data_IF_682656141650
#
_entry.id   IF_682656141650
#
_cell.length_a   1.000
_cell.length_b   1.000
_cell.length_c   1.000
_cell.angle_alpha   90.00
_cell.angle_beta   90.00
_cell.angle_gamma   90.00
#
_symmetry.space_group_name_H-M   'P 1'
#
loop_
_entity.id
_entity.type
_entity.pdbx_description
1 polymer ?
#
# COMPACT_ATOMS: atom_id res chain seq x y z
N UNK A 1 20.05 9.95 -21.73
CA UNK A 1 20.15 8.39 -21.64
C UNK A 1 21.24 8.00 -20.51
N UNK A 2 21.99 8.76 -19.85
CA UNK A 2 23.12 8.05 -18.73
C UNK A 2 22.48 8.38 -17.22
N UNK A 3 21.75 9.57 -17.53
CA UNK A 3 21.15 9.74 -15.79
C UNK A 3 20.01 8.35 -15.47
N UNK A 4 19.29 7.75 -16.58
CA UNK A 4 18.24 7.13 -16.18
C UNK A 4 18.80 5.81 -15.98
N UNK A 5 20.11 5.37 -16.37
CA UNK A 5 20.98 4.48 -16.30
C UNK A 5 21.20 4.10 -14.74
N UNK A 6 21.93 5.31 -14.20
CA UNK A 6 22.50 5.83 -13.04
C UNK A 6 20.76 5.34 -12.08
N UNK A 7 20.24 5.39 -12.51
CA UNK A 7 18.76 5.80 -11.15
C UNK A 7 18.62 4.34 -11.21
N UNK A 8 18.46 3.25 -12.55
CA UNK A 8 17.82 1.70 -12.66
C UNK A 8 18.77 1.63 -12.07
N UNK A 9 20.79 1.52 -11.96
CA UNK A 9 21.41 0.96 -11.36
C UNK A 9 21.78 0.81 -9.80
N UNK A 10 21.24 1.91 -8.92
CA UNK A 10 21.08 2.78 -7.82
C UNK A 10 20.04 1.99 -6.95
N UNK A 11 18.77 2.33 -8.37
CA UNK A 11 17.81 1.05 -7.63
C UNK A 11 17.84 -0.44 -7.45
N UNK A 12 19.06 -0.95 -8.24
CA UNK A 12 19.10 -2.54 -8.44
C UNK A 12 20.29 -2.97 -7.34
N UNK A 13 21.19 -1.59 -6.70
CA UNK A 13 21.77 -1.66 -6.18
C UNK A 13 21.36 -2.26 -4.26
N UNK A 14 20.19 -1.51 -4.44
CA UNK A 14 19.60 -1.85 -2.53
C UNK A 14 18.80 -3.48 -2.77
N UNK A 15 19.09 -3.88 -3.40
CA UNK A 15 18.40 -4.97 -3.55
C UNK A 15 19.30 -6.10 -2.80
N UNK A 16 20.43 -6.41 -3.29
CA UNK A 16 21.52 -7.35 -2.61
C UNK A 16 21.68 -6.60 -0.72
N UNK A 17 21.42 -6.14 -0.11
CA UNK A 17 21.55 -5.24 0.99
C UNK A 17 20.43 -6.03 1.93
N UNK A 18 18.92 -6.27 1.45
CA UNK A 18 18.32 -7.18 2.00
C UNK A 18 18.46 -8.32 1.83
N UNK A 19 19.10 -8.87 0.51
CA UNK A 19 18.99 -10.55 0.72
C UNK A 19 20.74 -10.93 1.41
N UNK A 20 21.61 -9.74 2.10
CA UNK A 20 22.70 -10.25 3.34
C UNK A 20 22.51 -10.14 4.33
N UNK A 21 21.03 -9.61 4.43
CA UNK A 21 20.56 -9.69 6.56
C UNK A 21 19.78 -10.96 6.46
N UNK A 22 20.07 -12.28 6.04
CA UNK A 22 19.26 -13.57 5.80
C UNK A 22 20.47 -14.50 6.31
N UNK A 23 21.20 -14.17 6.24
CA UNK A 23 22.47 -15.45 6.24
C UNK A 23 22.91 -15.38 8.16
N UNK A 24 23.00 -14.68 8.73
CA UNK A 24 23.35 -14.89 10.06
C UNK A 24 22.33 -14.97 11.43
N UNK A 25 21.62 -16.28 10.81
CA UNK A 25 20.97 -16.70 12.12
C UNK A 25 20.68 -18.53 12.02
N UNK A 26 21.77 -19.41 12.44
CA UNK A 26 21.58 -20.88 12.99
C UNK A 26 20.84 -21.29 13.98
N UNK A 27 20.37 -20.40 14.51
CA UNK A 27 19.56 -21.11 15.97
C UNK A 27 17.76 -21.61 15.58
N UNK A 28 17.99 -22.55 16.00
CA UNK A 28 16.16 -23.06 16.08
C UNK A 28 15.15 -21.84 16.20
N UNK A 29 14.56 -21.41 15.71
CA UNK A 29 13.54 -20.23 15.74
C UNK A 29 12.31 -20.50 14.83
N UNK A 30 11.44 -20.55 15.77
CA UNK A 30 10.01 -21.18 14.89
C UNK A 30 9.49 -19.66 14.60
N UNK A 31 9.54 -19.54 13.33
CA UNK A 31 8.56 -18.79 12.56
C UNK A 31 7.04 -18.53 12.70
N UNK A 32 6.51 -17.70 13.56
CA UNK A 32 5.07 -17.72 12.81
C UNK A 32 4.75 -16.70 11.94
N UNK A 33 3.92 -17.04 10.41
CA UNK A 33 3.67 -16.59 9.34
C UNK A 33 2.04 -16.50 9.17
N UNK A 34 1.42 -15.52 9.39
CA UNK A 34 0.16 -14.87 8.91
C UNK A 34 0.45 -14.42 7.80
N UNK A 35 -0.90 -15.10 6.58
CA UNK A 35 -1.06 -14.75 5.30
C UNK A 35 -2.11 -14.63 5.03
N UNK A 36 -2.78 -12.87 4.92
CA UNK A 36 -3.79 -12.56 3.95
C UNK A 36 -4.12 -12.43 2.96
N UNK A 37 -4.96 -13.31 2.13
CA UNK A 37 -5.07 -12.64 0.38
C UNK A 37 -6.37 -12.09 0.50
N UNK A 38 -6.76 -10.99 0.24
CA UNK A 38 -8.39 -10.57 0.49
C UNK A 38 -8.58 -9.76 -1.04
N UNK A 39 -9.95 -9.85 -1.92
CA UNK A 39 -10.34 -8.83 -2.73
C UNK A 39 -11.15 -7.77 -2.01
N UNK A 40 -10.89 -6.42 -2.40
CA UNK A 40 -11.32 -5.59 -2.03
C UNK A 40 -12.49 -5.51 -3.04
N UNK A 41 -14.11 -4.90 -3.01
CA UNK A 41 -14.84 -3.87 -4.11
C UNK A 41 -15.50 -2.75 -3.73
N UNK A 42 -15.39 -1.91 -3.86
CA UNK A 42 -15.40 -0.35 -3.33
C UNK A 42 -16.16 0.76 -4.45
N UNK A 43 -15.93 1.79 -3.74
CA UNK A 43 -16.30 3.23 -4.65
C UNK A 43 -14.34 4.26 -4.27
N UNK A 44 -14.34 4.43 -5.37
CA UNK A 44 -13.28 5.16 -5.53
C UNK A 44 -13.84 6.70 -6.11
N UNK A 45 -13.24 7.69 -5.40
CA UNK A 45 -13.36 9.04 -5.90
C UNK A 45 -11.81 10.01 -6.50
N UNK A 46 -11.50 10.11 -7.48
CA UNK A 46 -10.06 10.67 -7.99
C UNK A 46 -10.56 12.16 -8.43
N UNK A 47 -9.14 13.09 -8.69
CA UNK A 47 -9.16 14.30 -8.61
C UNK A 47 -7.85 14.32 -9.60
N UNK A 48 -7.59 14.47 -10.67
CA UNK A 48 -6.24 15.16 -11.19
C UNK A 48 -6.39 15.80 -11.79
N UNK A 49 -5.83 17.31 -11.02
CA UNK A 49 -5.89 18.36 -11.94
C UNK A 49 -4.80 18.60 -13.25
N UNK A 50 -3.89 17.58 -13.64
CA UNK A 50 -3.38 17.65 -14.55
C UNK A 50 -4.25 16.75 -16.28
N UNK A 51 -5.09 16.34 -15.57
CA UNK A 51 -5.85 15.36 -16.73
C UNK A 51 -6.64 15.79 -16.84
N UNK A 52 -7.77 16.41 -15.47
CA UNK A 52 -9.04 17.05 -15.77
C UNK A 52 -9.59 18.07 -14.07
N UNK A 53 -10.17 19.21 -14.27
CA UNK A 53 -10.05 20.04 -13.15
C UNK A 53 -11.88 19.48 -12.71
N UNK A 54 -12.42 18.11 -13.56
CA UNK A 54 -13.17 17.53 -12.51
C UNK A 54 -13.24 16.56 -11.90
N UNK A 55 -13.85 15.91 -10.46
CA UNK A 55 -14.06 14.51 -10.06
C UNK A 55 -14.75 13.70 -10.98
N UNK A 56 -13.90 12.34 -10.77
CA UNK A 56 -14.26 11.36 -11.47
C UNK A 56 -14.39 10.07 -10.26
N UNK A 57 -15.49 9.40 -10.20
CA UNK A 57 -15.90 8.86 -9.27
C UNK A 57 -16.64 7.32 -9.94
N UNK A 58 -16.46 6.24 -8.97
CA UNK A 58 -16.87 5.17 -10.07
C UNK A 58 -16.30 3.76 -8.49
N UNK A 59 -16.43 2.48 -9.72
CA UNK A 59 -16.09 1.58 -8.81
C UNK A 59 -14.57 1.16 -8.69
N UNK A 60 -14.19 0.68 -7.94
CA UNK A 60 -12.82 0.22 -7.57
C UNK A 60 -12.42 -1.49 -7.12
N UNK A 61 -11.92 -2.41 -7.88
CA UNK A 61 -11.18 -3.73 -7.26
C UNK A 61 -10.19 -3.69 -7.25
N UNK A 62 -9.88 -4.31 -5.66
CA UNK A 62 -8.19 -4.32 -4.99
C UNK A 62 -8.17 -5.67 -4.51
N UNK A 63 -7.11 -5.92 -5.25
CA UNK A 63 -6.08 -6.87 -4.02
C UNK A 63 -5.28 -7.04 -3.18
N UNK A 64 -5.40 -7.36 -2.25
CA UNK A 64 -4.40 -7.54 -0.82
C UNK A 64 -3.72 -8.56 -0.70
N UNK A 65 -2.37 -9.04 -0.27
CA UNK A 65 -1.64 -9.88 -0.01
C UNK A 65 -0.98 -9.35 1.33
N UNK A 66 -1.30 -9.81 2.47
CA UNK A 66 -0.70 -9.01 3.47
C UNK A 66 -0.38 -10.24 4.27
N UNK A 67 1.09 -10.30 5.10
CA UNK A 67 1.87 -11.18 5.41
C UNK A 67 2.60 -10.75 6.35
N UNK A 68 2.26 -11.37 7.71
CA UNK A 68 3.36 -10.58 9.04
C UNK A 68 4.02 -11.96 9.61
N UNK A 69 5.12 -11.65 9.71
CA UNK A 69 6.49 -12.83 9.54
C UNK A 69 6.49 -12.48 11.26
N UNK A 70 6.28 -12.99 12.29
CA UNK A 70 7.11 -13.20 13.91
C UNK A 70 8.00 -14.60 14.18
N UNK A 71 8.58 -14.16 14.84
CA UNK A 71 9.48 -15.16 15.65
C UNK A 71 9.01 -15.55 16.66
N UNK A 72 8.64 -16.83 17.29
CA UNK A 72 8.73 -17.20 18.48
C UNK A 72 9.58 -16.70 19.40
N UNK A 73 8.93 -15.83 20.70
CA UNK A 73 9.64 -15.42 21.64
C UNK A 73 10.25 -14.06 21.55
N UNK A 74 10.27 -13.28 20.28
CA UNK A 74 10.87 -12.12 19.63
C UNK A 74 9.49 -11.21 19.79
N UNK A 75 9.83 -9.94 19.94
CA UNK A 75 9.16 -8.98 19.50
C UNK A 75 8.86 -8.18 18.23
N UNK A 76 9.92 -8.33 17.80
CA UNK A 76 10.20 -7.79 16.22
C UNK A 76 9.50 -8.33 15.26
N UNK A 77 8.46 -7.91 14.81
CA UNK A 77 7.76 -9.09 13.53
C UNK A 77 7.93 -7.58 12.45
N UNK A 78 8.19 -8.60 10.80
CA UNK A 78 8.35 -8.38 9.50
C UNK A 78 6.95 -8.28 8.65
N UNK A 79 6.40 -7.26 8.56
CA UNK A 79 5.20 -7.17 7.48
C UNK A 79 5.44 -6.63 6.27
N UNK A 80 4.80 -7.48 5.13
CA UNK A 80 4.81 -7.62 3.37
C UNK A 80 3.94 -7.12 3.53
N UNK A 81 3.44 -6.43 2.51
CA UNK A 81 1.57 -6.25 1.76
C UNK A 81 2.37 -5.90 0.66
N UNK A 82 1.34 -6.89 -0.57
CA UNK A 82 1.15 -6.17 -1.81
C UNK A 82 -0.47 -5.95 -2.24
N UNK A 83 -0.16 -4.68 -2.69
CA UNK A 83 -1.59 -4.14 -3.09
C UNK A 83 -1.80 -4.07 -4.77
N UNK A 84 -2.81 -4.49 -5.58
CA UNK A 84 -3.25 -4.20 -6.52
C UNK A 84 -4.26 -3.67 -6.66
N UNK A 85 -4.81 -2.45 -7.31
CA UNK A 85 -5.96 -1.93 -7.74
C UNK A 85 -6.05 -1.54 -9.21
N UNK A 86 -7.79 -1.10 -9.59
CA UNK A 86 -8.16 -1.07 -11.04
C UNK A 86 -9.38 -0.06 -10.63
N UNK A 87 -9.69 0.95 -11.19
CA UNK A 87 -10.95 1.94 -11.21
C UNK A 87 -11.18 2.03 -11.91
N UNK A 88 -12.67 2.28 -12.17
CA UNK A 88 -13.51 2.94 -13.53
C UNK A 88 -14.11 3.91 -12.99
N UNK A 89 -13.99 5.18 -13.42
CA UNK A 89 -14.69 6.41 -12.52
C UNK A 89 -15.16 7.08 -13.64
N UNK A 90 -16.35 7.93 -13.58
CA UNK A 90 -16.86 8.68 -14.24
C UNK A 90 -17.06 9.73 -14.24
N UNK A 91 -17.55 11.07 -14.68
CA UNK A 91 -17.47 12.15 -13.95
C UNK A 91 -19.40 12.56 -13.98
N UNK A 92 -19.14 13.66 -13.35
CA UNK A 92 -20.54 14.01 -12.43
C UNK A 92 -21.52 13.84 -13.74
N UNK A 93 -20.87 14.34 -15.31
CA UNK A 93 -22.17 14.46 -16.37
C UNK A 93 -22.32 12.89 -17.18
N UNK A 94 -21.60 12.25 -16.51
CA UNK A 94 -21.17 11.15 -16.99
C UNK A 94 -21.19 10.75 -18.92
N UNK A 95 -20.09 12.03 -19.55
CA UNK A 95 -19.74 11.99 -20.84
C UNK A 95 -18.10 11.74 -20.67
N UNK A 96 -17.23 11.60 -19.49
CA UNK A 96 -16.09 10.99 -19.37
C UNK A 96 -15.52 10.30 -18.71
N UNK A 97 -14.97 9.35 -18.91
CA UNK A 97 -14.13 8.35 -17.70
C UNK A 97 -12.59 8.46 -17.36
N UNK A 98 -12.27 8.14 -16.09
CA UNK A 98 -11.30 7.80 -15.69
C UNK A 98 -11.01 6.64 -15.57
N UNK A 99 -10.17 5.91 -15.88
CA UNK A 99 -9.21 4.48 -15.35
C UNK A 99 -8.54 4.68 -14.46
N UNK A 100 -7.88 3.96 -13.51
CA UNK A 100 -7.09 4.38 -12.73
C UNK A 100 -6.25 2.58 -12.40
N UNK A 101 -5.05 2.21 -12.25
CA UNK A 101 -4.56 1.10 -11.83
C UNK A 101 -3.09 1.54 -11.15
N UNK A 102 -2.99 0.82 -10.06
CA UNK A 102 -2.08 1.37 -8.86
C UNK A 102 -1.31 0.06 -7.98
N UNK A 103 -0.82 -0.24 -8.18
CA UNK A 103 0.32 -1.27 -7.33
C UNK A 103 1.06 -0.69 -6.78
N UNK A 104 1.09 -1.37 -5.08
CA UNK A 104 1.84 -0.84 -4.11
C UNK A 104 2.51 -1.90 -3.68
N UNK A 105 3.90 -1.81 -3.28
CA UNK A 105 4.39 -3.11 -2.43
C UNK A 105 4.97 -2.41 -0.67
N UNK A 106 4.61 -2.74 0.54
CA UNK A 106 5.03 -2.61 1.79
C UNK A 106 5.59 -2.91 2.30
N UNK A 107 6.88 -2.85 3.02
CA UNK A 107 7.55 -3.92 3.63
C UNK A 107 7.67 -2.55 5.07
N UNK A 108 7.13 -3.23 6.45
CA UNK A 108 7.43 -3.16 7.36
C UNK A 108 8.00 -3.67 8.85
N UNK A 109 8.63 -3.00 9.75
CA UNK A 109 9.39 -3.22 10.52
C UNK A 109 8.09 -3.02 12.23
N UNK A 110 7.85 -3.75 12.77
CA UNK A 110 6.72 -3.74 13.77
C UNK A 110 7.39 -3.92 15.03
N UNK A 111 7.56 -3.16 16.67
CA UNK A 111 7.40 -3.89 17.36
C UNK A 111 6.26 -4.43 18.35
N UNK A 112 5.89 -5.59 18.99
CA UNK A 112 4.63 -6.11 19.60
C UNK A 112 4.62 -5.71 20.94
N UNK A 113 3.44 -5.38 21.53
CA UNK A 113 3.15 -6.01 23.17
C UNK A 113 2.07 -6.99 22.88
N UNK A 114 1.72 -8.44 24.24
CA UNK A 114 1.11 -9.03 24.15
C UNK A 114 0.41 -8.57 25.34
N UNK A 115 -1.02 -8.38 25.63
CA UNK A 115 -1.37 -8.09 26.47
C UNK A 115 -2.69 -9.32 26.84
N UNK A 116 -3.16 -9.28 27.71
CA UNK A 116 -4.58 -10.13 28.39
C UNK A 116 -4.32 -11.30 28.16
N UNK A 117 -3.39 -11.97 28.39
CA UNK A 117 -2.68 -13.58 28.22
C UNK A 117 -2.28 -13.84 26.58
N UNK A 118 -1.90 -12.57 25.81
CA UNK A 118 -1.80 -13.02 24.22
C UNK A 118 -3.08 -12.90 23.95
N UNK A 119 -4.76 -12.35 24.36
CA UNK A 119 -5.34 -11.90 23.59
C UNK A 119 -5.53 -10.75 22.71
N UNK A 120 -4.91 -9.79 23.62
CA UNK A 120 -4.87 -8.76 22.85
C UNK A 120 -3.23 -8.28 22.54
N UNK A 121 -3.14 -7.83 21.03
CA UNK A 121 -1.47 -7.86 20.47
C UNK A 121 -2.01 -6.64 20.07
N UNK A 122 -1.07 -5.78 20.50
CA UNK A 122 -0.81 -4.23 19.72
C UNK A 122 0.73 -3.88 19.21
N UNK A 123 0.85 -3.60 17.54
CA UNK A 123 2.14 -3.20 17.32
C UNK A 123 2.24 -1.98 16.60
N UNK A 124 3.39 -1.57 16.88
CA UNK A 124 3.45 -0.11 15.71
C UNK A 124 4.82 -0.17 15.57
N UNK A 125 5.47 0.68 14.48
CA UNK A 125 6.42 0.95 13.90
C UNK A 125 6.77 1.44 13.04
N UNK A 126 7.29 1.38 11.71
CA UNK A 126 7.30 2.20 10.08
C UNK A 126 7.41 0.81 9.12
N UNK A 127 7.09 1.66 7.86
CA UNK A 127 6.88 0.55 6.82
C UNK A 127 7.44 1.82 5.75
N UNK A 128 8.20 0.99 4.77
CA UNK A 128 8.20 1.96 3.40
C UNK A 128 7.48 1.45 2.14
N UNK A 129 6.84 2.31 1.83
CA UNK A 129 5.74 1.74 0.58
C UNK A 129 6.50 2.41 -0.13
N UNK A 130 6.72 1.45 -1.99
CA UNK A 130 6.52 2.21 -3.13
C UNK A 130 5.33 1.69 -4.06
N UNK A 131 5.01 2.49 -4.87
CA UNK A 131 3.92 2.56 -5.63
C UNK A 131 4.22 3.03 -7.07
N UNK A 132 3.84 2.28 -7.87
CA UNK A 132 3.85 2.56 -9.26
C UNK A 132 2.30 2.04 -9.86
N UNK A 133 1.72 3.05 -10.26
CA UNK A 133 0.20 2.82 -11.49
C UNK A 133 0.32 4.15 -12.29
N UNK A 134 -0.74 4.06 -12.90
CA UNK A 134 -1.05 5.25 -13.87
C UNK A 134 -2.89 5.89 -13.80
N UNK A 135 -3.16 6.50 -14.00
CA UNK A 135 -4.40 7.59 -14.51
C UNK A 135 -4.38 8.03 -16.39
N UNK A 136 -5.73 7.39 -16.32
CA UNK A 136 -5.76 7.50 -18.16
C UNK A 136 -7.84 8.24 -18.12
N UNK A 137 -7.61 9.46 -18.69
CA UNK A 137 -8.71 10.43 -19.39
C UNK A 137 -9.24 10.26 -20.52
N UNK A 138 -10.51 9.62 -20.36
CA UNK A 138 -11.23 9.40 -21.90
C UNK A 138 -11.16 11.02 -22.85
N UNK A 139 -11.51 12.13 -22.30
CA UNK A 139 -11.86 13.17 -22.24
C UNK A 139 -10.34 13.94 -22.62
N UNK A 140 -9.35 14.08 -22.04
CA UNK A 140 -8.25 14.45 -22.96
C UNK A 140 -7.15 14.58 -23.63
N UNK A 141 -7.79 14.53 -24.98
CA UNK A 141 -7.24 14.52 -26.10
C UNK A 141 -5.59 15.02 -26.33
N UNK A 142 -5.15 16.06 -25.07
CA UNK A 142 -3.37 16.06 -25.50
C UNK A 142 -2.84 15.12 -24.88
N UNK A 143 -3.14 15.05 -23.51
CA UNK A 143 -2.17 13.99 -22.14
C UNK A 143 -3.35 13.31 -21.77
N UNK A 144 -3.36 12.33 -22.23
CA UNK A 144 -4.46 11.39 -21.59
C UNK A 144 -4.13 10.53 -20.60
N UNK A 145 -3.01 10.53 -20.15
CA UNK A 145 -2.04 9.37 -19.18
C UNK A 145 -1.40 10.31 -18.30
N UNK A 146 -1.42 10.05 -17.22
CA UNK A 146 -0.51 10.20 -15.81
C UNK A 146 0.11 9.34 -15.15
N UNK A 147 1.33 8.86 -15.06
CA UNK A 147 2.06 7.95 -14.39
C UNK A 147 1.62 8.39 -12.88
N UNK A 148 1.76 7.38 -12.38
CA UNK A 148 1.71 7.27 -10.33
C UNK A 148 2.91 6.78 -9.89
N UNK A 149 4.06 7.69 -9.64
CA UNK A 149 5.50 6.81 -9.18
C UNK A 149 5.82 7.27 -7.99
N UNK A 150 5.92 6.44 -6.32
CA UNK A 150 6.39 7.23 -5.06
C UNK A 150 6.98 6.29 -4.57
N UNK A 151 7.76 6.63 -3.59
CA UNK A 151 8.32 5.69 -2.56
C UNK A 151 7.85 7.01 -1.17
N UNK A 152 6.92 6.18 -0.27
CA UNK A 152 7.02 7.07 0.93
C UNK A 152 7.52 6.32 2.13
N UNK A 153 7.62 6.62 3.57
CA UNK A 153 7.90 6.48 4.81
C UNK A 153 6.59 6.37 5.80
N UNK A 154 6.39 6.13 6.21
CA UNK A 154 5.08 5.70 6.94
C UNK A 154 5.18 4.89 8.04
N UNK A 155 5.03 5.74 9.26
CA UNK A 155 4.35 5.16 10.73
C UNK A 155 3.01 4.60 10.62
N UNK A 156 3.18 3.08 10.84
CA UNK A 156 1.94 2.32 11.49
C UNK A 156 2.20 1.31 12.67
N UNK A 157 0.61 1.07 12.71
CA UNK A 157 0.24 0.84 13.98
C UNK A 157 -0.89 -0.30 13.36
N UNK A 158 -0.97 -1.47 14.32
CA UNK A 158 -2.04 -1.68 14.41
C UNK A 158 -2.51 -2.77 15.96
N UNK A 159 -3.99 -3.29 15.98
CA UNK A 159 -4.28 -3.44 17.13
C UNK A 159 -5.15 -5.19 16.55
N UNK A 160 -4.59 -6.56 17.30
CA UNK A 160 -5.65 -7.00 17.44
C UNK A 160 -6.43 -8.16 18.53
N UNK A 161 -7.63 -8.52 18.59
CA UNK A 161 -7.90 -8.74 19.50
C UNK A 161 -8.95 -10.22 19.50
N UNK A 162 -8.17 -11.20 20.15
CA UNK A 162 -8.88 -12.54 19.71
C UNK A 162 -9.57 -12.50 20.73
N UNK A 163 -11.24 -12.82 20.95
CA UNK A 163 -12.30 -13.47 21.53
C UNK A 163 -13.18 -14.67 21.09
N UNK A 164 -14.00 -15.00 21.70
CA UNK A 164 -15.04 -16.01 21.46
C UNK A 164 -16.64 -15.64 21.02
N UNK A 165 -17.30 -16.17 20.28
CA UNK A 165 -18.72 -15.46 20.32
C UNK A 165 -19.12 -16.78 20.08
N UNK A 166 -19.80 -17.43 20.79
CA UNK A 166 -21.02 -18.59 20.57
C UNK A 166 -19.78 -20.01 20.61
N UNK A 167 -19.01 -20.26 20.86
CA UNK A 167 -18.00 -20.96 20.79
C UNK A 167 -17.18 -21.18 19.56
N UNK A 168 -17.37 -19.70 18.73
CA UNK A 168 -16.50 -19.39 17.13
C UNK A 168 -15.25 -18.63 17.68
N UNK A 169 -14.59 -18.88 17.54
CA UNK A 169 -12.74 -18.17 17.86
C UNK A 169 -12.82 -16.81 16.62
N UNK A 170 -12.67 -15.61 16.92
CA UNK A 170 -12.99 -14.55 16.25
C UNK A 170 -11.62 -13.64 16.63
N UNK A 171 -11.32 -12.85 15.67
CA UNK A 171 -9.99 -11.83 15.63
C UNK A 171 -10.49 -10.56 15.21
N UNK A 172 -11.25 -9.47 15.77
CA UNK A 172 -11.08 -8.51 15.44
C UNK A 172 -9.28 -7.32 15.31
N UNK A 173 -8.83 -7.02 14.00
CA UNK A 173 -8.28 -6.25 14.13
C UNK A 173 -8.02 -5.33 13.57
N UNK A 174 -7.62 -3.63 13.85
CA UNK A 174 -7.37 -3.13 13.29
C UNK A 174 -6.34 -2.01 13.10
N UNK A 175 -5.74 -1.49 11.46
CA UNK A 175 -4.94 -1.27 11.33
C UNK A 175 -4.88 0.03 10.61
N UNK A 176 -3.41 0.99 11.10
CA UNK A 176 -3.18 2.48 10.52
C UNK A 176 -1.96 2.83 10.00
N UNK A 177 -1.89 3.36 9.06
CA UNK A 177 -0.63 4.48 8.29
C UNK A 177 -0.52 5.33 8.05
N UNK A 178 0.43 6.20 7.95
CA UNK A 178 0.14 7.50 7.64
C UNK A 178 1.47 7.98 6.90
N UNK A 179 1.85 8.43 5.37
CA UNK A 179 3.07 8.70 5.08
C UNK A 179 3.28 10.07 5.78
N UNK A 180 4.63 9.93 6.26
CA UNK A 180 5.19 10.87 6.85
C UNK A 180 5.94 12.24 5.99
N UNK A 181 7.02 11.47 4.79
CA UNK A 181 7.98 11.77 4.08
C UNK A 181 7.97 10.97 2.90
N UNK A 182 8.59 11.12 1.56
CA UNK A 182 8.48 10.48 0.40
C UNK A 182 8.98 11.65 -0.74
N UNK A 183 9.05 10.64 -1.71
CA UNK A 183 9.31 10.66 -2.72
C UNK A 183 8.45 10.90 -3.98
N UNK A 184 7.69 11.35 -4.65
CA UNK A 184 6.66 11.13 -5.83
C UNK A 184 7.27 12.00 -7.44
N UNK A 185 6.76 11.41 -8.43
CA UNK A 185 6.66 11.70 -9.91
C UNK A 185 5.79 12.84 -9.68
N UNK A 186 5.75 13.67 -10.36
CA UNK A 186 4.71 14.90 -10.82
C UNK A 186 5.28 15.61 -12.27
N UNK A 187 4.92 15.89 -13.32
CA UNK A 187 4.88 16.38 -13.89
C UNK A 187 4.71 18.19 -13.40
N UNK A 188 5.40 19.15 -14.14
CA UNK A 188 4.79 20.49 -13.67
C UNK A 188 3.56 21.07 -14.37
N UNK A 189 2.85 21.97 -13.63
CA UNK A 189 1.80 22.41 -14.69
C UNK A 189 1.69 22.53 -15.82
N UNK A 190 1.20 21.81 -17.35
CA UNK A 190 1.30 22.47 -18.17
C UNK A 190 2.72 21.53 -18.99
N UNK A 191 3.32 21.07 -18.47
CA UNK A 191 4.60 20.11 -18.87
C UNK A 191 4.05 18.72 -19.50
N UNK A 192 4.15 18.44 -20.84
CA UNK A 192 3.89 17.37 -21.27
C UNK A 192 4.74 16.40 -20.99
N UNK A 193 3.99 14.68 -21.34
CA UNK A 193 5.34 13.75 -21.01
C UNK A 193 6.53 14.13 -22.60
N UNK A 194 6.15 13.96 -23.32
CA UNK A 194 6.99 14.55 -24.71
C UNK A 194 8.01 15.45 -24.16
N UNK A 195 7.94 16.71 -23.49
CA UNK A 195 9.17 17.61 -22.58
C UNK A 195 9.66 16.65 -21.89
N UNK A 196 8.82 16.05 -20.79
CA UNK A 196 9.98 15.32 -20.15
C UNK A 196 10.61 14.52 -20.70
N UNK A 197 10.24 13.17 -21.18
CA UNK A 197 11.15 11.98 -21.70
C UNK A 197 11.62 12.20 -23.37
N UNK A 198 11.39 13.03 -23.99
CA UNK A 198 11.38 13.13 -25.31
C UNK A 198 12.72 14.16 -25.90
N UNK A 199 12.57 15.41 -24.79
CA UNK A 199 13.54 16.81 -24.96
C UNK A 199 14.24 16.72 -23.61
N UNK A 200 13.68 15.61 -22.45
CA UNK A 200 14.74 15.49 -21.80
C UNK A 200 14.80 16.68 -20.24
N UNK A 201 13.51 17.43 -20.27
CA UNK A 201 13.57 18.31 -19.74
C UNK A 201 12.85 17.66 -17.96
N UNK A 202 13.87 17.52 -17.38
CA UNK A 202 13.03 16.59 -16.03
C UNK A 202 13.38 17.67 -14.74
N UNK A 203 13.29 19.06 -15.37
CA UNK A 203 13.27 19.83 -13.93
C UNK A 203 12.03 19.93 -13.18
N UNK A 204 12.57 19.50 -11.67
CA UNK A 204 11.33 19.49 -10.87
C UNK A 204 10.15 18.02 -10.42
N UNK A 205 10.61 17.18 -11.81
CA UNK A 205 9.56 16.23 -11.46
C UNK A 205 9.82 15.11 -10.56
N UNK A 206 10.76 14.63 -10.03
CA UNK A 206 10.93 14.56 -8.33
C UNK A 206 10.74 15.57 -7.66
N UNK A 207 9.46 14.89 -6.73
CA UNK A 207 8.95 15.89 -5.59
C UNK A 207 8.98 15.19 -4.70
N UNK A 208 9.97 15.80 -3.59
CA UNK A 208 9.73 15.99 -2.11
C UNK A 208 8.27 15.91 -1.31
N UNK A 209 7.74 14.96 -0.60
CA UNK A 209 6.34 14.69 -0.49
C UNK A 209 6.47 14.70 1.09
N UNK A 210 5.83 15.34 2.13
CA UNK A 210 5.11 15.70 3.56
C UNK A 210 4.27 14.87 3.80
N UNK A 211 4.02 14.96 5.03
CA UNK A 211 2.42 15.04 5.64
C UNK A 211 1.63 16.57 5.05
N UNK A 212 2.37 17.66 4.93
CA UNK A 212 1.61 18.62 4.66
C UNK A 212 1.62 18.94 3.37
N UNK A 213 1.77 18.84 2.37
CA UNK A 213 1.66 18.68 1.15
C UNK A 213 1.23 17.45 0.11
N UNK A 214 1.61 16.45 1.14
CA UNK A 214 0.61 15.08 0.80
C UNK A 214 0.08 14.20 1.56
N UNK A 215 -0.98 15.59 2.66
CA UNK A 215 -1.53 14.20 3.52
C UNK A 215 -2.27 12.89 3.07
N UNK A 216 -1.93 11.79 3.66
CA UNK A 216 -2.41 10.43 3.22
C UNK A 216 -2.80 9.51 4.67
N UNK A 217 -3.82 8.78 4.48
CA UNK A 217 -4.20 8.01 5.70
C UNK A 217 -4.52 6.61 4.75
N UNK A 218 -3.99 5.44 5.41
CA UNK A 218 -4.33 3.93 4.92
C UNK A 218 -4.77 3.25 6.12
N UNK A 219 -6.24 2.90 5.90
CA UNK A 219 -6.99 2.15 7.61
C UNK A 219 -7.49 0.70 7.04
N UNK A 220 -7.59 -0.03 7.90
CA UNK A 220 -7.88 -1.43 8.02
C UNK A 220 -8.91 -1.66 8.89
N UNK A 221 -10.28 -1.85 9.12
CA UNK A 221 -10.64 -2.79 9.60
C UNK A 221 -11.32 -4.26 9.88
N UNK A 222 -10.98 -5.38 10.20
CA UNK A 222 -11.24 -6.44 9.97
C UNK A 222 -11.51 -7.38 10.87
N UNK A 223 -12.12 -9.02 10.64
CA UNK A 223 -12.36 -9.69 11.66
C UNK A 223 -11.94 -11.01 10.69
N UNK A 224 -12.18 -11.51 11.76
CA UNK A 224 -11.42 -13.11 10.98
C UNK A 224 -12.27 -14.17 12.08
N UNK A 225 -12.74 -14.94 11.14
CA UNK A 225 -13.71 -16.21 11.52
C UNK A 225 -13.17 -17.29 11.22
N UNK A 226 -12.47 -17.73 12.38
CA UNK A 226 -12.30 -19.35 12.66
C UNK A 226 -12.83 -20.49 11.95
N UNK A 227 -12.14 -21.19 10.40
CA UNK A 227 -12.91 -22.36 10.21
C UNK A 227 -11.74 -23.45 10.25
N UNK A 228 -11.40 -23.82 10.99
CA UNK A 228 -10.43 -24.99 11.32
C UNK A 228 -9.08 -24.40 11.36
N UNK A 229 -8.55 -24.80 9.88
CA UNK A 229 -7.19 -24.50 9.40
C UNK A 229 -6.90 -23.21 9.06
N UNK A 230 -7.92 -22.58 8.59
CA UNK A 230 -8.03 -21.02 7.91
C UNK A 230 -9.24 -20.37 8.34
N UNK A 231 -8.99 -19.34 8.62
CA UNK A 231 -10.21 -18.01 8.32
C UNK A 231 -10.28 -17.46 7.75
N UNK A 232 -11.55 -17.31 7.78
CA UNK A 232 -12.56 -15.93 7.05
C UNK A 232 -12.72 -14.61 7.35
N UNK A 233 -11.53 -13.61 6.38
CA UNK A 233 -11.54 -12.22 7.20
C UNK A 233 -12.82 -11.36 6.08
N UNK A 234 -13.20 -10.71 6.88
CA UNK A 234 -14.35 -9.79 6.74
C UNK A 234 -13.53 -8.06 7.05
N UNK A 235 -13.97 -7.42 6.25
CA UNK A 235 -13.67 -5.96 6.89
C UNK A 235 -14.25 -4.66 5.50
N UNK A 236 -13.27 -3.90 6.09
CA UNK A 236 -13.16 -2.49 5.69
C UNK A 236 -12.01 -1.91 5.52
N UNK A 237 -11.65 -1.33 4.38
CA UNK A 237 -10.26 -0.99 3.93
C UNK A 237 -10.44 0.66 3.51
N UNK A 238 -9.78 1.86 3.95
CA UNK A 238 -10.41 3.06 3.71
C UNK A 238 -8.24 3.36 3.27
N UNK A 239 -8.62 4.01 1.74
CA UNK A 239 -7.39 4.36 1.24
C UNK A 239 -7.41 5.73 0.97
N UNK A 240 -6.97 6.79 1.70
CA UNK A 240 -7.10 8.18 1.12
C UNK A 240 -5.77 8.65 0.64
N UNK A 241 -5.53 9.36 -0.23
CA UNK A 241 -4.32 9.75 -0.71
C UNK A 241 -4.47 11.40 -1.37
N UNK A 242 -3.53 11.84 -0.89
CA UNK A 242 -3.75 13.36 -1.80
C UNK A 242 -2.36 13.67 -1.94
N UNK A 243 -2.39 14.92 -2.85
CA UNK A 243 -0.93 15.76 -2.50
C UNK A 243 -1.01 16.88 -3.66
N UNK A 244 -0.62 18.08 -2.83
CA UNK A 244 -0.52 19.42 -3.93
C UNK A 244 1.33 20.46 -3.82
N UNK A 245 1.79 19.32 -5.32
CA UNK A 245 2.91 19.23 -5.41
C UNK A 245 2.67 20.38 -7.07
N UNK A 246 3.82 20.33 -7.69
CA UNK A 246 4.13 21.11 -8.78
C UNK A 246 2.59 22.14 -9.55
N UNK A 247 2.09 22.80 -8.56
CA UNK A 247 0.77 23.34 -9.23
C UNK A 247 -0.48 22.60 -9.02
N UNK A 248 -0.16 21.29 -9.19
CA UNK A 248 -1.07 20.15 -9.23
C UNK A 248 -1.80 19.60 -8.54
N UNK A 249 -2.92 19.53 -8.25
CA UNK A 249 -3.93 18.41 -6.79
C UNK A 249 -3.84 17.33 -7.44
N UNK A 250 -4.20 16.69 -6.50
CA UNK A 250 -4.04 14.96 -6.69
C UNK A 250 -4.92 14.46 -5.40
N UNK A 251 -5.99 13.76 -5.55
CA UNK A 251 -6.63 12.66 -4.51
C UNK A 251 -7.30 11.63 -4.95
N UNK A 252 -6.96 10.71 -4.42
CA UNK A 252 -7.78 9.46 -4.38
C UNK A 252 -7.95 8.88 -3.05
N UNK A 253 -9.48 8.67 -2.92
CA UNK A 253 -10.27 8.22 -2.14
C UNK A 253 -11.24 7.08 -2.32
N UNK A 254 -10.49 5.70 -1.51
CA UNK A 254 -11.24 4.34 -1.67
C UNK A 254 -11.52 4.46 -0.38
N UNK A 255 -13.01 3.62 -0.39
CA UNK A 255 -14.12 3.11 0.47
C UNK A 255 -14.17 1.71 -0.21
N UNK A 256 -13.98 0.73 0.23
CA UNK A 256 -14.50 -1.33 -0.20
C UNK A 256 -14.38 -1.86 0.60
N UNK A 257 -15.47 -3.04 0.83
CA UNK A 257 -15.99 -4.56 1.72
C UNK A 257 -14.18 -4.76 0.93
N UNK A 258 -13.66 -5.52 2.18
CA UNK A 258 -12.90 -6.97 1.75
C UNK A 258 -13.20 -8.39 2.44
N UNK A 259 -12.60 -9.20 1.40
CA UNK A 259 -13.10 -10.25 1.85
C UNK A 259 -12.18 -11.16 1.50
N UNK A 260 -11.76 -12.14 2.23
CA UNK A 260 -10.56 -12.96 1.64
C UNK A 260 -10.29 -14.41 3.03
N UNK A 261 -9.15 -14.84 3.30
CA UNK A 261 -8.45 -16.13 3.72
C UNK A 261 -7.40 -15.29 4.85
N UNK A 262 -7.41 -15.95 5.86
CA UNK A 262 -5.83 -16.02 6.61
C UNK A 262 -5.62 -17.52 6.85
N UNK A 263 -4.03 -17.94 6.77
CA UNK A 263 -3.36 -18.56 7.14
C UNK A 263 -2.61 -18.64 7.72
N UNK A 264 -2.29 -19.21 9.04
CA UNK A 264 -1.53 -19.17 10.01
C UNK A 264 -0.78 -20.20 10.09
N UNK A 265 1.10 -20.42 10.07
CA UNK A 265 1.09 -21.51 9.97
C UNK A 265 3.10 -21.31 10.37
N UNK A 266 3.50 -21.85 10.78
CA UNK A 266 4.79 -22.20 11.34
C UNK A 266 5.79 -22.71 10.68
N UNK A 267 7.23 -21.91 10.35
CA UNK A 267 8.13 -22.28 9.79
C UNK A 267 9.04 -22.80 10.68
N UNK A 268 9.26 -24.43 10.69
CA UNK A 268 9.95 -24.81 11.46
C UNK A 268 11.26 -25.31 10.44
N UNK A 269 12.30 -24.60 10.15
CA UNK A 269 13.99 -24.58 9.53
C UNK A 269 14.89 -26.59 9.68
N UNK A 270 14.44 -27.47 9.16
CA UNK A 270 15.10 -28.87 9.20
C UNK A 270 16.09 -28.26 8.50
N UNK A 271 17.01 -28.10 9.59
CA UNK A 271 18.66 -28.44 9.17
C UNK A 271 18.77 -29.94 9.05
N UNK A 272 19.43 -30.08 7.86
CA UNK A 272 20.12 -31.12 7.41
C UNK A 272 21.02 -31.84 8.25
#
# INVERSE_FOLDING_TARGET
MIAIRSLLISLAALMPAAAMAQQADTLHSDKVVTNARMIGVGRASTLDTYLSPEEYSGMELRYVSHTIRRREGRRLSHMLVHQGSFSYLDNRAGNGTEMSGMYTFSYGLHYNWDFLGGRLNVMAGGKVDASVGFLYNTRNGNNPAQARVGIDIAPSAAASYRFRLWNVPLAARYEVSAPLAGLMFSPNYGQSYYEIFSRGDYDHNIVPTTFVNAPSLSQMLTVDITLGRTSLRLGYLGDFRQAKVNNLKYHTYSNMFVIGFVRRFKLTSIIP
#
